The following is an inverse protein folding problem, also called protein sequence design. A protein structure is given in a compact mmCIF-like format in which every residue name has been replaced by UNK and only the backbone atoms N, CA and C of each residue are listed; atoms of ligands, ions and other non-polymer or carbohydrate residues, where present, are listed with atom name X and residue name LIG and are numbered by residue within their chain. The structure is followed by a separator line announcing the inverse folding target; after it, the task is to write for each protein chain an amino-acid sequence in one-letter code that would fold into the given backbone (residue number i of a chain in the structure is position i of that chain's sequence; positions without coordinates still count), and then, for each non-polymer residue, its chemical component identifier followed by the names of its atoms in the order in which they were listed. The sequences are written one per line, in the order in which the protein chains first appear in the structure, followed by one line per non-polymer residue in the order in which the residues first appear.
data_IF_675955393431
#
_entry.id   IF_675955393431
#
_cell.length_a   1.000
_cell.length_b   1.000
_cell.length_c   1.000
_cell.angle_alpha   90.00
_cell.angle_beta   90.00
_cell.angle_gamma   90.00
#
_symmetry.space_group_name_H-M   'P 1'
#
loop_
_entity.id
_entity.type
_entity.pdbx_description
1 polymer ?
#
# COMPACT_ATOMS: atom_id res chain seq x y z
N UNK A 1 -16.35 8.37 -0.36
CA UNK A 1 -16.05 8.22 0.89
C UNK A 1 -15.58 9.75 1.35
N UNK A 2 -15.66 10.23 2.88
CA UNK A 2 -15.37 11.44 3.27
C UNK A 2 -14.06 11.79 3.68
N UNK A 3 -13.26 12.32 4.12
CA UNK A 3 -11.84 12.52 4.15
C UNK A 3 -11.70 11.74 5.48
N UNK A 4 -10.55 11.44 5.13
CA UNK A 4 -9.49 10.77 6.36
C UNK A 4 -9.66 11.67 7.92
N UNK A 5 -9.85 11.19 9.27
CA UNK A 5 -9.28 12.49 9.77
C UNK A 5 -7.70 12.61 9.87
N UNK A 6 -7.22 13.79 10.55
CA UNK A 6 -5.77 13.65 10.64
C UNK A 6 -4.95 12.92 11.15
N UNK A 7 -5.58 12.74 12.17
CA UNK A 7 -5.21 11.54 13.19
C UNK A 7 -4.76 10.18 12.71
N UNK A 8 -5.88 9.68 12.28
CA UNK A 8 -5.68 8.61 10.83
C UNK A 8 -4.86 8.50 9.86
N UNK A 9 -5.13 9.45 9.23
CA UNK A 9 -4.35 9.56 8.43
C UNK A 9 -2.86 9.75 8.26
N UNK A 10 -2.03 10.86 9.65
CA UNK A 10 -1.11 10.42 10.20
C UNK A 10 -0.39 9.35 10.49
N UNK A 11 -1.02 8.01 11.35
CA UNK A 11 -0.74 6.94 11.28
C UNK A 11 -0.28 6.19 10.36
N UNK A 12 -1.46 6.00 9.43
CA UNK A 12 -1.01 5.49 8.20
C UNK A 12 0.30 6.13 7.61
N UNK A 13 0.67 7.51 7.11
CA UNK A 13 1.54 7.88 6.61
C UNK A 13 2.74 7.43 7.42
N UNK A 14 2.96 7.30 8.77
CA UNK A 14 4.00 6.98 9.27
C UNK A 14 4.45 5.65 9.47
N UNK A 15 3.48 4.73 9.29
CA UNK A 15 3.59 3.39 9.09
C UNK A 15 4.78 2.98 8.02
N UNK A 16 5.51 2.03 8.43
CA UNK A 16 6.68 1.56 7.56
C UNK A 16 6.44 0.52 6.77
N UNK A 17 5.65 -0.95 7.07
CA UNK A 17 5.16 -1.62 5.95
C UNK A 17 3.55 -1.89 6.92
N UNK A 18 2.89 -2.03 5.44
CA UNK A 18 1.72 -2.53 4.93
C UNK A 18 1.04 -4.02 5.09
N UNK A 19 0.14 -4.36 4.78
CA UNK A 19 -0.33 -5.62 4.70
C UNK A 19 -1.61 -5.75 3.73
N UNK A 20 -1.34 -5.80 2.93
CA UNK A 20 -1.88 -5.58 1.43
C UNK A 20 -2.20 -7.12 1.34
N UNK A 21 -3.31 -7.16 1.42
CA UNK A 21 -4.65 -8.07 0.96
C UNK A 21 -4.94 -8.36 -0.56
N UNK A 22 -5.00 -9.13 -1.40
CA UNK A 22 -5.92 -9.49 -2.99
C UNK A 22 -6.34 -10.82 -2.87
N UNK A 23 -7.14 -10.87 -3.58
CA UNK A 23 -8.04 -11.99 -4.11
C UNK A 23 -8.08 -12.00 -5.76
N UNK A 24 -8.16 -13.56 -6.16
CA UNK A 24 -7.91 -14.24 -7.32
C UNK A 24 -9.46 -13.83 -7.99
N UNK A 25 -9.48 -14.65 -8.89
CA UNK A 25 -11.39 -14.56 -9.66
C UNK A 25 -11.97 -15.45 -8.71
N UNK A 26 -11.57 -16.49 -8.08
CA UNK A 26 -12.01 -17.55 -7.24
C UNK A 26 -12.40 -17.30 -5.92
N UNK A 27 -11.68 -16.12 -5.41
CA UNK A 27 -11.59 -15.62 -4.00
C UNK A 27 -10.78 -15.93 -3.22
N UNK A 28 -9.44 -16.89 -3.85
CA UNK A 28 -8.60 -17.22 -2.64
C UNK A 28 -7.17 -16.16 -2.80
N UNK A 29 -7.43 -15.72 -1.09
CA UNK A 29 -6.95 -14.39 -0.94
C UNK A 29 -5.47 -14.76 -0.47
N UNK A 30 -4.03 -13.56 -0.98
CA UNK A 30 -3.35 -13.78 -0.55
C UNK A 30 -2.93 -12.52 0.34
N UNK A 31 -2.24 -12.41 1.30
CA UNK A 31 -1.50 -10.92 1.93
C UNK A 31 0.03 -11.33 1.71
N UNK A 32 0.37 -10.18 1.53
CA UNK A 32 2.08 -9.82 1.63
C UNK A 32 2.03 -8.41 1.93
N UNK A 33 3.60 -8.35 2.86
CA UNK A 33 3.88 -7.32 3.39
C UNK A 33 4.26 -6.61 2.19
N UNK A 34 4.19 -5.03 2.35
CA UNK A 34 4.54 -3.72 1.10
C UNK A 34 5.07 -2.85 2.57
N UNK A 35 6.47 -2.09 1.49
CA UNK A 35 6.51 -0.56 1.37
C UNK A 35 5.49 -0.22 0.95
N UNK A 36 5.31 1.37 1.27
CA UNK A 36 4.04 2.07 0.94
C UNK A 36 4.00 3.54 1.39
N UNK A 37 3.55 4.19 0.44
CA UNK A 37 3.38 5.67 0.55
C UNK A 37 2.06 6.52 0.75
N UNK A 38 1.49 6.90 1.54
CA UNK A 38 0.30 7.72 1.54
C UNK A 38 -0.05 9.10 1.46
N UNK A 39 -1.06 9.70 0.77
CA UNK A 39 -0.68 11.13 0.08
C UNK A 39 -1.85 11.72 1.05
N UNK A 40 -2.94 10.97 1.73
CA UNK A 40 -3.88 11.66 2.32
C UNK A 40 -5.48 10.89 2.21
N UNK A 41 -4.55 10.84 0.76
CA UNK A 41 -6.12 10.42 -0.19
C UNK A 41 -5.52 8.96 -0.57
N UNK A 42 -5.20 8.64 -0.98
CA UNK A 42 -4.49 7.27 -1.81
C UNK A 42 -3.33 6.51 -1.41
N UNK A 43 -3.03 5.82 -1.04
CA UNK A 43 -1.70 4.90 -0.94
C UNK A 43 -1.47 4.23 -2.16
N UNK A 44 0.23 4.14 -2.13
CA UNK A 44 0.88 3.65 -3.30
C UNK A 44 1.71 2.86 -2.98
N UNK A 45 2.14 1.49 -3.85
CA UNK A 45 3.13 0.61 -3.28
C UNK A 45 3.81 0.48 -4.62
N UNK A 46 5.32 0.41 -4.89
CA UNK A 46 5.43 0.30 -6.02
C UNK A 46 6.03 -1.51 -5.94
N UNK A 47 6.26 -2.11 -7.15
CA UNK A 47 6.83 -3.47 -7.48
C UNK A 47 7.84 -2.93 -7.80
N UNK A 48 8.86 -3.73 -7.49
CA UNK A 48 9.95 -3.86 -7.63
C UNK A 48 10.70 -4.29 -8.65
N UNK A 49 11.70 -3.35 -9.47
CA UNK A 49 12.20 -3.54 -10.70
C UNK A 49 12.89 -4.69 -11.06
N UNK A 50 13.30 -5.48 -10.23
CA UNK A 50 14.35 -6.28 -10.13
C UNK A 50 13.42 -7.63 -10.77
N UNK A 51 13.43 -8.06 -12.12
CA UNK A 51 12.88 -8.85 -13.14
C UNK A 51 13.34 -9.93 -12.56
N UNK A 52 14.45 -10.67 -12.07
CA UNK A 52 14.80 -11.98 -12.12
C UNK A 52 13.99 -12.34 -10.95
N UNK A 53 14.28 -11.94 -10.08
CA UNK A 53 13.86 -12.57 -8.05
C UNK A 53 12.35 -11.98 -8.01
N UNK A 54 11.92 -10.96 -8.41
CA UNK A 54 10.46 -10.90 -8.05
C UNK A 54 8.95 -11.79 -9.19
N UNK A 55 9.13 -12.54 -10.39
CA UNK A 55 8.62 -12.77 -10.64
C UNK A 55 7.16 -13.27 -10.45
N UNK A 56 7.60 -14.46 -9.61
CA UNK A 56 6.38 -15.09 -8.74
C UNK A 56 5.47 -14.17 -8.37
N UNK A 57 6.19 -14.31 -7.30
CA UNK A 57 4.86 -13.20 -6.15
C UNK A 57 4.44 -11.98 -6.45
N UNK A 58 5.37 -11.03 -7.27
CA UNK A 58 4.98 -9.75 -8.11
C UNK A 58 3.94 -10.30 -8.92
N UNK A 59 4.10 -10.99 -9.52
CA UNK A 59 2.97 -11.16 -10.65
C UNK A 59 1.48 -11.78 -9.70
N UNK A 60 1.71 -12.50 -9.09
CA UNK A 60 0.16 -13.44 -8.44
C UNK A 60 -0.14 -12.23 -7.65
N UNK A 61 0.28 -11.11 -6.83
CA UNK A 61 -0.69 -9.95 -6.16
C UNK A 61 -1.18 -9.19 -7.55
N UNK A 62 -0.26 -9.10 -8.96
CA UNK A 62 -0.94 -7.90 -9.94
C UNK A 62 -1.64 -9.19 -10.95
N UNK A 63 -1.75 -9.72 -10.66
CA UNK A 63 -2.90 -10.44 -11.60
C UNK A 63 -4.51 -10.55 -10.64
N UNK A 64 -4.10 -11.47 -9.29
CA UNK A 64 -5.05 -11.04 -8.28
C UNK A 64 -6.01 -9.23 -8.66
N UNK A 65 -5.25 -8.27 -8.49
CA UNK A 65 -5.80 -6.99 -9.15
C UNK A 65 -6.65 -6.76 -10.58
N UNK A 66 -5.70 -7.57 -11.46
CA UNK A 66 -6.55 -7.21 -12.68
C UNK A 66 -7.84 -8.09 -12.74
N UNK A 67 -7.94 -8.91 -11.89
CA UNK A 67 -8.97 -10.14 -12.16
C UNK A 67 -9.93 -9.15 -11.13
N UNK A 68 -9.62 -9.18 -9.83
CA UNK A 68 -10.61 -8.12 -8.52
C UNK A 68 -9.52 -7.15 -8.29
N UNK A 69 -10.38 -5.88 -8.66
CA UNK A 69 -9.78 -5.05 -8.21
C UNK A 69 -9.64 -4.54 -6.51
N UNK A 70 -10.48 -5.25 -5.61
CA UNK A 70 -11.04 -4.95 -4.51
C UNK A 70 -9.87 -5.60 -3.87
N UNK A 71 -9.26 -4.58 -2.89
CA UNK A 71 -8.09 -4.53 -2.13
C UNK A 71 -8.32 -4.59 -0.23
N UNK A 72 -7.54 -4.72 0.50
CA UNK A 72 -7.34 -4.21 2.05
C UNK A 72 -6.13 -4.19 2.19
N UNK A 73 -5.80 -3.34 3.15
CA UNK A 73 -4.06 -3.36 3.57
C UNK A 73 -4.81 -2.80 4.91
N UNK A 74 -3.63 -3.44 5.81
CA UNK A 74 -3.89 -3.47 7.24
C UNK A 74 -2.45 -2.69 7.78
N UNK A 75 -2.37 -1.94 8.44
CA UNK A 75 -1.42 -0.98 8.81
C UNK A 75 -1.07 -1.12 10.77
N UNK A 76 -0.69 -1.66 11.04
CA UNK A 76 -0.74 -1.91 12.56
C UNK A 76 0.76 -1.52 13.28
N UNK A 77 0.78 -1.22 14.68
CA UNK A 77 1.39 -1.12 15.50
C UNK A 77 1.46 -2.12 16.93
N UNK A 78 2.42 -2.50 16.83
CA UNK A 78 2.23 -4.12 18.12
C UNK A 78 3.24 -3.51 19.33
N UNK A 79 3.25 -3.58 20.34
CA UNK A 79 3.93 -3.13 21.16
C UNK A 79 3.55 -4.27 22.73
N UNK A 80 4.62 -4.74 23.19
CA UNK A 80 4.26 -5.72 24.24
C UNK A 80 3.76 -4.84 25.47
N UNK A 81 3.60 -3.13 25.91
CA UNK A 81 2.49 -2.62 26.11
C UNK A 81 1.08 -2.54 25.69
N UNK A 82 0.31 -3.29 25.68
CA UNK A 82 -1.13 -3.52 25.13
C UNK A 82 -1.51 -1.62 24.82
N UNK A 83 -1.21 -0.65 25.88
CA UNK A 83 -2.25 -0.07 25.53
C UNK A 83 -1.93 1.26 24.82
N UNK A 84 -0.56 0.59 24.09
CA UNK A 84 -0.14 1.43 22.84
C UNK A 84 -0.72 0.60 21.40
N UNK A 85 -1.34 -0.63 21.42
CA UNK A 85 -1.89 -1.18 20.20
C UNK A 85 -2.92 -0.55 19.39
N UNK A 86 -2.84 -0.46 18.23
CA UNK A 86 -3.76 0.36 16.91
C UNK A 86 -3.19 -0.38 15.93
N UNK A 87 -4.37 -0.33 14.81
CA UNK A 87 -4.04 -0.84 13.74
C UNK A 87 -5.32 0.20 12.63
N UNK A 88 -5.13 0.11 11.47
CA UNK A 88 -6.13 0.57 10.71
C UNK A 88 -6.13 -0.40 9.42
N UNK A 89 -7.28 -0.26 8.80
CA UNK A 89 -7.87 -1.39 8.06
C UNK A 89 -8.36 -0.24 6.72
N UNK A 90 -7.54 -0.43 5.44
CA UNK A 90 -7.94 0.03 4.57
C UNK A 90 -9.13 -0.58 3.65
N UNK A 91 -9.99 -0.73 3.44
CA UNK A 91 -10.70 -1.27 2.01
C UNK A 91 -10.87 -0.20 1.03
N UNK A 92 -10.81 -0.70 -0.11
CA UNK A 92 -10.69 -0.07 -1.60
C UNK A 92 -10.59 -0.78 -2.80
N UNK A 93 -10.45 -0.46 -3.59
CA UNK A 93 -9.77 -0.61 -4.85
C UNK A 93 -8.33 -0.17 -5.63
N UNK A 94 -7.44 -1.32 -6.22
CA UNK A 94 -6.40 -1.15 -6.50
C UNK A 94 -6.92 -0.64 -8.19
N UNK A 95 -5.69 0.44 -8.33
CA UNK A 95 -5.21 0.15 -9.97
C UNK A 95 -3.52 0.14 -10.34
N UNK A 96 -3.45 0.26 -11.24
CA UNK A 96 -1.75 -0.78 -11.97
C UNK A 96 -1.40 0.74 -12.52
N UNK A 97 -1.18 1.66 -12.29
CA UNK A 97 -0.68 2.76 -12.98
C UNK A 97 0.71 2.65 -13.53
N UNK A 98 1.28 2.89 -14.87
CA UNK A 98 2.52 2.25 -15.61
C UNK A 98 3.24 3.39 -15.73
N UNK A 99 2.69 4.55 -15.83
CA UNK A 99 3.34 6.10 -16.30
C UNK A 99 2.27 7.24 -15.68
N UNK A 100 2.52 8.28 -16.54
CA UNK A 100 1.63 9.50 -16.16
C UNK A 100 1.68 9.92 -14.47
N UNK A 101 0.49 11.05 -14.14
CA UNK A 101 0.73 11.93 -12.94
C UNK A 101 0.56 11.07 -11.74
N UNK A 102 -0.10 9.97 -11.88
CA UNK A 102 -0.54 9.05 -10.46
C UNK A 102 1.04 8.02 -10.25
N UNK A 103 1.42 7.80 -11.47
CA UNK A 103 2.42 7.02 -10.82
C UNK A 103 4.18 7.89 -10.67
N UNK A 104 3.82 9.07 -11.11
CA UNK A 104 5.33 9.83 -10.83
C UNK A 104 4.98 10.22 -9.32
N UNK A 105 3.52 10.79 -9.06
CA UNK A 105 3.18 11.13 -7.56
C UNK A 105 3.88 9.90 -6.22
N UNK A 106 3.33 8.65 -7.03
CA UNK A 106 3.60 7.61 -6.17
C UNK A 106 4.85 7.28 -5.71
N UNK A 107 5.77 7.39 -6.85
CA UNK A 107 7.39 7.16 -7.05
C UNK A 107 7.57 8.21 -6.39
N UNK A 108 7.39 9.80 -6.13
CA UNK A 108 8.22 10.80 -5.68
C UNK A 108 7.90 10.25 -4.01
N UNK A 109 6.63 9.98 -3.58
CA UNK A 109 6.39 9.68 -2.30
C UNK A 109 6.93 8.74 -1.78
N UNK A 110 7.67 7.39 -2.81
CA UNK A 110 8.11 6.35 -2.20
C UNK A 110 9.89 6.49 -2.01
N UNK A 111 10.23 7.11 -2.89
CA UNK A 111 11.46 7.88 -2.79
C UNK A 111 11.73 9.20 -1.66
N UNK A 112 10.78 9.99 -1.41
CA UNK A 112 11.15 10.37 -0.35
C UNK A 112 10.98 9.86 1.16
N UNK A 113 10.18 9.10 1.40
CA UNK A 113 9.98 7.90 2.51
C UNK A 113 11.01 7.00 2.89
N UNK A 114 11.22 6.24 1.46
CA UNK A 114 12.36 5.05 1.71
C UNK A 114 13.97 5.46 1.08
N UNK A 115 14.62 6.44 1.30
CA UNK A 115 15.96 6.31 0.32
C UNK A 115 16.57 5.08 -0.26
N UNK A 116 15.94 4.11 0.34
CA UNK A 116 16.27 3.04 -0.57
C UNK A 116 16.31 2.63 -2.14
N UNK A 117 15.06 3.12 -2.36
CA UNK A 117 14.21 3.17 -3.66
C UNK A 117 15.55 4.23 -4.56
N UNK A 118 16.00 5.35 -4.18
CA UNK A 118 17.12 5.52 -4.85
C UNK A 118 18.09 4.52 -5.11
N UNK A 119 18.78 3.54 -4.44
CA UNK A 119 19.56 2.38 -4.93
C UNK A 119 19.26 1.61 -5.47
N UNK A 120 17.79 1.31 -5.44
CA UNK A 120 17.34 0.42 -6.46
C UNK A 120 17.25 1.21 -7.61
N UNK A 121 16.96 2.25 -7.64
CA UNK A 121 16.86 2.42 -8.92
C UNK A 121 15.57 2.90 -9.73
N UNK A 122 14.50 3.30 -8.59
CA UNK A 122 13.10 3.72 -9.04
C UNK A 122 12.64 4.30 -9.61
N UNK A 123 12.33 4.52 -10.67
CA UNK A 123 12.21 5.38 -11.96
C UNK A 123 10.85 6.09 -11.37
N UNK A 124 11.05 7.80 -11.93
CA UNK A 124 9.70 8.12 -11.40
C UNK A 124 8.76 9.16 -12.32
N UNK A 125 9.01 7.94 -13.72
CA UNK A 125 8.30 8.17 -14.99
C UNK A 125 7.73 7.43 -15.91
N UNK A 126 8.34 5.83 -15.34
CA UNK A 126 7.52 4.59 -15.68
C UNK A 126 8.08 3.46 -14.52
N UNK A 127 7.29 2.54 -14.49
CA UNK A 127 6.97 1.03 -14.11
C UNK A 127 5.93 0.41 -13.76
N UNK A 128 5.33 -0.25 -12.35
CA UNK A 128 4.35 -0.69 -12.39
C UNK A 128 4.18 -0.35 -10.52
N UNK A 129 3.02 0.50 -10.64
CA UNK A 129 2.33 0.58 -9.15
C UNK A 129 1.13 0.35 -8.66
N UNK A 130 1.09 0.04 -7.54
CA UNK A 130 -0.07 -0.40 -7.00
C UNK A 130 -0.66 0.89 -6.27
N UNK A 131 -1.94 1.39 -6.60
CA UNK A 131 -2.09 2.49 -6.45
C UNK A 131 -3.58 1.97 -5.49
N UNK A 132 -4.23 2.34 -4.25
CA UNK A 132 -5.30 1.62 -3.55
C UNK A 132 -6.07 3.34 -3.77
N UNK A 133 -7.38 3.66 -3.74
CA UNK A 133 -8.14 4.09 -3.47
C UNK A 133 -8.96 3.91 -2.26
N UNK A 134 -9.09 4.71 -1.11
CA UNK A 134 -9.63 3.88 -0.15
C UNK A 134 -11.60 4.24 -0.55
N UNK A 135 -12.31 3.14 -0.10
CA UNK A 135 -13.55 3.29 0.13
C UNK A 135 -13.96 2.98 1.21
N UNK A 136 -13.09 2.57 2.28
CA UNK A 136 -13.64 2.41 3.83
C UNK A 136 -12.76 2.20 4.70
N UNK A 137 -12.39 3.24 5.66
CA UNK A 137 -11.35 2.99 6.48
C UNK A 137 -12.00 3.10 7.74
N UNK A 138 -11.54 1.86 8.71
CA UNK A 138 -12.06 1.57 10.00
C UNK A 138 -10.05 1.56 11.09
N UNK A 139 -10.77 2.10 11.83
CA UNK A 139 -9.48 2.06 12.75
C UNK A 139 -9.98 1.85 14.47
N UNK A 140 -8.84 1.28 14.70
CA UNK A 140 -9.18 0.86 16.16
C UNK A 140 -7.52 1.16 17.16
N UNK A 141 -7.52 1.71 18.29
CA UNK A 141 -6.46 2.06 19.19
C UNK A 141 -6.87 1.35 20.67
N UNK A 142 -6.00 1.18 20.90
CA UNK A 142 -6.51 0.60 22.54
C UNK A 142 -6.94 1.36 23.45
N UNK A 143 -5.94 2.59 23.48
CA UNK A 143 -6.06 3.52 24.39
C UNK A 143 -6.82 4.96 23.51
N UNK A 144 -7.67 5.83 23.76
CA UNK A 144 -8.52 6.71 23.52
C UNK A 144 -7.61 8.42 23.17
#
# INVERSE_FOLDING_TARGET
MGSIPASVAGFIAEGRVGHLGTADASGQPLVVPICYAFDGESLFSAIDAKPKTQRGEGLKRIRNIRDNAKVSVVIDRYDEDWTQLRYVIIQGQAQLPTDGPDFSRGADLLLGKYPQYRAMGLDRGTGLMIKVKPARVTQWQYSS
#
